data_IF_885404430256
#
_entry.id   IF_885404430256
#
_cell.length_a   1.000
_cell.length_b   1.000
_cell.length_c   1.000
_cell.angle_alpha   90.00
_cell.angle_beta   90.00
_cell.angle_gamma   90.00
#
_symmetry.space_group_name_H-M   'P 1'
#
loop_
_entity.id
_entity.type
_entity.pdbx_description
1 polymer ?
#
# COMPACT_ATOMS: atom_id res chain seq x y z
N UNK A 1 2.90 12.72 32.10
CA UNK A 1 2.95 13.57 30.64
C UNK A 1 1.63 12.60 29.84
N UNK A 2 0.30 12.36 29.88
CA UNK A 2 -0.27 12.22 28.67
C UNK A 2 -0.25 12.39 27.23
N UNK A 3 -0.01 11.67 26.69
CA UNK A 3 0.06 11.88 25.19
C UNK A 3 -0.72 10.86 23.94
N UNK A 4 -1.50 11.78 23.74
CA UNK A 4 -2.59 10.75 22.68
C UNK A 4 -3.10 11.69 21.24
N UNK A 5 -3.46 10.98 20.05
CA UNK A 5 -4.06 11.50 18.74
C UNK A 5 -2.55 12.52 18.15
N UNK A 6 -1.57 12.18 18.65
CA UNK A 6 -0.43 12.79 17.87
C UNK A 6 0.07 12.83 16.74
N UNK A 7 0.69 13.18 15.76
CA UNK A 7 1.72 12.69 14.51
C UNK A 7 2.98 13.45 14.53
N UNK A 8 3.68 12.81 14.70
CA UNK A 8 5.36 13.39 15.23
C UNK A 8 6.09 12.61 14.08
N UNK A 9 6.54 13.86 13.46
CA UNK A 9 7.41 12.94 11.76
C UNK A 9 8.33 14.04 11.52
N UNK A 10 9.21 13.67 10.89
CA UNK A 10 10.40 14.72 10.49
C UNK A 10 11.13 14.79 11.63
N UNK A 11 11.55 14.57 12.71
CA UNK A 11 12.05 14.96 13.67
C UNK A 11 13.48 14.59 13.70
N UNK A 12 14.39 15.19 14.78
CA UNK A 12 15.70 14.66 14.66
C UNK A 12 15.69 13.32 15.73
N UNK A 13 14.73 13.00 16.60
CA UNK A 13 14.11 12.03 17.42
C UNK A 13 12.63 11.89 17.56
N UNK A 14 12.52 11.33 17.55
CA UNK A 14 10.41 11.39 17.98
C UNK A 14 10.28 12.12 19.60
N UNK A 15 9.95 10.86 20.10
CA UNK A 15 9.72 11.27 21.54
C UNK A 15 11.01 10.83 22.04
N UNK A 16 11.40 11.45 22.99
CA UNK A 16 12.66 11.32 24.37
C UNK A 16 12.41 11.25 25.38
N UNK A 17 12.61 10.35 26.52
CA UNK A 17 12.00 10.17 27.67
C UNK A 17 13.71 10.60 28.78
N UNK A 18 13.63 11.20 29.46
CA UNK A 18 14.50 11.79 30.04
C UNK A 18 14.61 11.54 31.85
N UNK A 19 15.72 11.86 32.08
CA UNK A 19 15.69 11.63 33.64
C UNK A 19 14.99 10.69 34.32
N UNK A 20 14.12 11.10 35.24
CA UNK A 20 12.72 10.45 35.72
C UNK A 20 11.79 10.68 35.40
N UNK A 21 10.96 11.35 34.34
CA UNK A 21 10.23 11.61 33.83
C UNK A 21 9.33 10.06 33.07
N UNK A 22 8.12 10.66 33.64
CA UNK A 22 6.96 9.54 33.11
C UNK A 22 5.76 10.51 32.37
N UNK A 23 5.68 9.01 31.06
CA UNK A 23 5.06 9.75 29.90
C UNK A 23 4.15 8.44 30.02
N UNK A 24 2.73 8.85 29.57
CA UNK A 24 2.03 7.65 28.89
C UNK A 24 1.26 7.82 27.78
N UNK A 25 1.76 7.12 26.80
CA UNK A 25 1.53 7.07 25.28
C UNK A 25 0.50 6.16 24.54
N UNK A 26 -0.45 5.60 25.56
CA UNK A 26 -1.48 4.62 25.54
C UNK A 26 -1.31 3.57 26.53
N UNK A 27 -3.11 3.36 26.99
CA UNK A 27 -2.95 1.91 28.08
C UNK A 27 -3.69 1.24 27.63
N UNK A 28 -4.25 0.13 27.79
CA UNK A 28 -5.38 -0.41 27.35
C UNK A 28 -7.20 -0.22 27.47
N UNK A 29 -7.15 0.49 28.16
CA UNK A 29 -8.28 1.11 28.49
C UNK A 29 -8.58 2.60 27.70
N UNK A 30 -7.30 3.51 27.23
CA UNK A 30 -6.90 4.73 26.57
C UNK A 30 -6.11 4.77 25.77
N UNK A 31 -6.14 4.17 24.46
CA UNK A 31 -5.02 3.59 23.42
C UNK A 31 -4.73 5.00 23.08
N UNK A 32 -3.18 4.97 22.76
CA UNK A 32 -2.33 5.95 22.29
C UNK A 32 -2.94 7.26 21.55
N UNK A 33 -3.27 6.21 20.23
CA UNK A 33 -3.23 6.80 18.83
C UNK A 33 -2.00 7.72 18.27
N UNK A 34 -1.17 7.71 18.37
CA UNK A 34 -0.15 8.58 17.92
C UNK A 34 0.68 7.40 16.56
N UNK A 35 0.82 8.88 15.85
CA UNK A 35 1.33 8.19 14.63
C UNK A 35 2.84 8.95 14.70
N UNK A 36 3.76 7.96 14.30
CA UNK A 36 5.17 8.25 14.27
C UNK A 36 5.57 7.71 12.76
N UNK A 37 6.68 8.99 12.07
CA UNK A 37 7.08 8.67 11.01
C UNK A 37 8.44 9.64 10.49
N UNK A 38 9.45 8.64 10.17
CA UNK A 38 10.45 9.39 9.39
C UNK A 38 11.32 10.46 11.03
N UNK A 39 11.13 10.05 12.05
CA UNK A 39 11.74 10.07 12.98
C UNK A 39 13.30 9.65 12.87
N UNK A 40 14.75 10.51 12.99
CA UNK A 40 15.84 9.81 12.60
C UNK A 40 17.13 10.58 13.31
N UNK A 41 18.17 10.21 13.57
CA UNK A 41 19.40 11.08 13.71
C UNK A 41 20.35 9.72 12.88
N UNK A 42 21.38 10.70 12.12
CA UNK A 42 22.34 10.01 11.09
C UNK A 42 21.87 8.85 10.68
N UNK A 43 20.89 8.89 9.80
CA UNK A 43 20.69 7.55 9.15
C UNK A 43 19.38 6.33 10.06
N UNK A 44 19.97 6.36 11.45
CA UNK A 44 18.96 5.37 12.61
C UNK A 44 17.46 6.19 12.95
N UNK A 45 16.03 5.29 12.52
CA UNK A 45 15.16 5.86 12.80
C UNK A 45 15.13 5.56 14.17
N UNK A 46 14.26 6.37 14.96
CA UNK A 46 14.07 6.73 16.05
C UNK A 46 12.90 6.76 16.64
N UNK A 47 11.52 6.45 16.75
CA UNK A 47 10.13 6.23 17.12
C UNK A 47 9.93 6.87 18.63
N UNK A 48 10.81 6.30 19.76
CA UNK A 48 10.43 6.56 21.03
C UNK A 48 12.01 6.15 21.57
N UNK A 49 12.90 6.88 22.63
CA UNK A 49 13.75 6.84 23.54
C UNK A 49 13.59 7.07 24.42
N UNK A 50 13.33 5.77 25.48
CA UNK A 50 13.22 5.69 26.82
C UNK A 50 14.55 5.87 28.13
N UNK A 51 15.27 7.09 28.41
CA UNK A 51 16.49 6.77 29.01
C UNK A 51 16.03 7.03 30.34
N UNK A 52 14.96 6.31 30.44
CA UNK A 52 15.09 6.27 32.25
C UNK A 52 15.25 4.96 32.70
N UNK A 53 15.10 5.03 34.15
CA UNK A 53 14.57 3.11 34.46
C UNK A 53 12.92 3.33 34.37
N UNK A 54 11.98 3.63 34.66
CA UNK A 54 10.75 3.60 34.52
C UNK A 54 10.11 2.75 33.33
N UNK A 55 9.36 2.24 33.58
CA UNK A 55 8.20 1.43 32.46
C UNK A 55 7.59 2.49 32.01
N UNK A 56 7.15 2.01 30.92
CA UNK A 56 6.11 3.06 29.96
C UNK A 56 5.40 1.95 29.50
N UNK A 57 3.75 3.02 29.30
CA UNK A 57 2.79 2.37 28.23
C UNK A 57 2.48 3.08 27.14
N UNK A 58 2.70 2.73 26.00
CA UNK A 58 2.54 3.10 24.35
C UNK A 58 1.70 1.97 23.77
N UNK A 59 0.69 1.43 24.39
CA UNK A 59 -0.18 1.08 23.59
C UNK A 59 -1.17 1.53 22.42
N UNK A 60 -1.71 1.18 21.15
CA UNK A 60 -2.49 1.57 20.09
C UNK A 60 -1.50 2.64 19.73
N UNK A 61 -0.21 2.51 19.50
CA UNK A 61 0.14 3.86 18.44
C UNK A 61 0.91 2.85 17.36
N UNK A 62 0.99 3.83 16.05
CA UNK A 62 1.41 3.43 14.86
C UNK A 62 2.57 3.88 14.77
N UNK A 63 3.38 2.84 14.54
CA UNK A 63 5.10 3.30 14.75
C UNK A 63 6.11 3.52 13.59
N UNK A 64 5.75 2.96 12.52
CA UNK A 64 6.12 3.70 11.18
C UNK A 64 4.76 4.05 10.45
N UNK A 65 4.54 4.88 10.03
CA UNK A 65 3.28 4.99 9.14
C UNK A 65 3.59 4.59 7.46
N UNK A 66 2.88 3.87 6.74
CA UNK A 66 2.67 3.53 5.88
C UNK A 66 3.54 2.39 5.80
N UNK A 67 3.79 1.87 6.53
CA UNK A 67 4.24 0.44 6.30
C UNK A 67 3.63 -1.11 7.52
N UNK A 68 3.74 -2.08 7.16
CA UNK A 68 2.63 -3.11 8.00
C UNK A 68 3.66 -3.13 9.19
N UNK A 69 3.18 -2.99 10.75
CA UNK A 69 3.47 -2.91 11.62
C UNK A 69 4.12 -4.72 12.27
N UNK A 70 5.13 -4.75 12.53
CA UNK A 70 5.58 -6.31 12.91
C UNK A 70 6.41 -6.00 14.40
N UNK A 71 6.41 -7.39 15.29
CA UNK A 71 7.18 -7.27 16.38
C UNK A 71 8.19 -6.79 16.09
N UNK A 72 9.35 -6.90 15.72
CA UNK A 72 10.75 -6.64 14.97
C UNK A 72 10.62 -4.91 14.67
N UNK A 73 10.28 -4.78 13.74
CA UNK A 73 9.97 -3.31 13.03
C UNK A 73 9.48 -2.45 14.02
N UNK A 74 8.53 -2.83 15.32
CA UNK A 74 8.36 -1.74 16.24
C UNK A 74 9.59 -1.47 17.60
N UNK A 75 9.62 -2.71 17.77
CA UNK A 75 10.60 -2.94 18.42
C UNK A 75 11.91 -2.04 18.11
N UNK A 76 12.51 -2.45 16.50
CA UNK A 76 13.51 -1.36 16.35
C UNK A 76 13.69 0.10 16.50
N UNK A 77 12.45 0.35 16.25
CA UNK A 77 12.11 2.05 16.28
C UNK A 77 11.95 2.66 17.81
N UNK A 78 11.93 1.00 19.19
CA UNK A 78 12.14 2.21 20.26
C UNK A 78 13.21 1.55 20.92
N UNK A 79 13.98 2.20 21.53
CA UNK A 79 15.21 2.75 22.09
C UNK A 79 15.46 3.06 23.28
N UNK A 80 16.48 2.26 23.56
CA UNK A 80 16.92 2.50 25.32
C UNK A 80 18.22 2.60 25.48
N UNK A 81 19.23 3.46 26.43
CA UNK A 81 20.37 2.85 27.40
C UNK A 81 20.09 2.60 28.70
N UNK A 82 19.09 2.24 29.16
CA UNK A 82 18.89 1.74 30.37
C UNK A 82 17.92 0.95 30.54
N UNK A 83 18.13 -0.12 31.17
CA UNK A 83 16.99 -1.43 31.44
C UNK A 83 15.90 -0.96 31.68
N UNK A 84 14.59 -1.04 31.24
CA UNK A 84 13.32 -0.77 31.26
C UNK A 84 12.72 -1.60 30.21
N UNK A 85 11.45 -1.23 30.74
CA UNK A 85 10.21 -1.63 29.72
C UNK A 85 9.62 -0.68 29.07
N UNK A 86 9.03 -1.43 27.91
CA UNK A 86 8.15 -0.18 27.26
C UNK A 86 6.67 -1.39 26.42
N UNK A 87 5.79 -0.98 27.59
CA UNK A 87 4.26 -1.60 26.58
C UNK A 87 3.43 -1.22 25.78
N UNK A 88 3.70 -1.69 24.20
CA UNK A 88 3.20 -0.89 23.07
C UNK A 88 2.28 -2.15 22.60
N UNK A 89 2.36 -3.29 22.95
CA UNK A 89 0.79 -4.54 22.29
C UNK A 89 -0.39 -4.26 22.87
N UNK A 90 -1.14 -3.89 22.19
CA UNK A 90 -1.61 -4.39 20.98
C UNK A 90 -1.27 -2.67 20.38
N UNK A 91 -0.28 -2.88 18.99
CA UNK A 91 0.05 -2.07 18.15
C UNK A 91 -0.76 -1.12 16.55
N UNK A 92 -0.63 0.09 16.23
CA UNK A 92 -1.53 -0.09 15.29
C UNK A 92 -0.35 -0.18 13.94
N UNK A 93 -1.15 0.56 12.41
CA UNK A 93 -0.23 0.38 11.62
C UNK A 93 -0.54 -0.50 10.63
N UNK A 94 -1.73 -0.14 9.69
CA UNK A 94 -2.10 -1.54 8.49
C UNK A 94 -0.35 -0.53 7.53
N UNK A 95 -0.12 -1.76 6.49
CA UNK A 95 0.07 -0.66 5.39
C UNK A 95 -0.17 -0.03 4.55
N UNK A 96 0.33 1.46 4.19
CA UNK A 96 -0.94 2.14 3.08
C UNK A 96 -1.06 1.14 2.23
N UNK A 97 -2.53 1.25 1.66
CA UNK A 97 -3.48 0.83 0.76
C UNK A 97 -2.15 1.87 -0.33
N UNK A 98 -0.83 0.92 -0.77
CA UNK A 98 -0.69 1.21 -1.99
C UNK A 98 -1.81 -0.20 -3.07
N UNK A 99 -2.13 0.12 -4.08
CA UNK A 99 -2.82 -0.49 -4.57
C UNK A 99 -1.80 -1.93 -5.02
N UNK A 100 -2.38 -2.85 -4.21
CA UNK A 100 -1.59 -4.22 -4.37
C UNK A 100 -1.73 -4.47 -6.29
N UNK A 101 -0.30 -4.66 -7.06
CA UNK A 101 -0.66 -5.17 -8.24
C UNK A 101 -1.24 -6.34 -8.13
N UNK A 102 -2.47 -6.69 -8.22
CA UNK A 102 -3.43 -7.62 -7.96
C UNK A 102 -3.12 -8.40 -9.18
N UNK A 103 -2.26 -9.40 -9.07
CA UNK A 103 -1.86 -10.57 -10.20
C UNK A 103 -2.70 -10.25 -11.54
N UNK A 104 -1.82 -9.52 -12.12
CA UNK A 104 -2.00 -8.65 -13.48
C UNK A 104 -2.22 -10.25 -14.38
N UNK A 105 -3.44 -10.08 -15.00
CA UNK A 105 -3.74 -11.00 -15.98
C UNK A 105 -2.63 -11.15 -17.34
N UNK A 106 -2.39 -12.32 -17.68
CA UNK A 106 -1.33 -11.57 -18.48
C UNK A 106 -2.06 -12.20 -20.17
N UNK A 107 -1.97 -10.88 -20.34
CA UNK A 107 -3.22 -10.90 -21.87
C UNK A 107 -2.55 -10.16 -22.77
N UNK A 108 -1.71 -10.77 -23.99
CA UNK A 108 -1.84 -10.25 -25.17
C UNK A 108 -2.08 -10.06 -26.41
N UNK A 109 -2.47 -8.94 -27.15
CA UNK A 109 -3.08 -7.93 -28.54
C UNK A 109 -1.90 -8.40 -29.32
N UNK A 110 -2.55 -9.09 -30.55
CA UNK A 110 -1.29 -9.21 -31.81
C UNK A 110 -2.25 -8.96 -33.00
N UNK A 111 -2.31 -9.29 -34.56
CA UNK A 111 -1.34 -8.29 -34.39
C UNK A 111 -1.68 -6.66 -33.65
N UNK A 112 -0.62 -5.72 -33.42
CA UNK A 112 -0.95 -4.52 -32.98
C UNK A 112 0.59 -3.71 -33.39
N UNK A 113 0.49 -3.05 -34.19
CA UNK A 113 -1.03 -2.48 -34.68
C UNK A 113 -1.70 -3.19 -35.91
N UNK A 114 -3.33 -3.17 -35.75
CA UNK A 114 -4.13 -4.34 -36.26
C UNK A 114 -5.15 -3.11 -37.54
N UNK A 115 -5.65 -4.10 -38.20
CA UNK A 115 -6.37 -3.77 -39.16
C UNK A 115 -8.28 -3.79 -39.01
N UNK A 116 -8.61 -3.76 -37.48
CA UNK A 116 -9.92 -4.27 -37.19
C UNK A 116 -9.94 -5.62 -36.79
N UNK A 117 -8.88 -6.86 -37.03
CA UNK A 117 -8.67 -8.29 -37.17
C UNK A 117 -7.66 -8.14 -36.27
N UNK A 118 -7.97 -8.40 -34.53
CA UNK A 118 -6.53 -8.70 -33.66
C UNK A 118 -6.79 -10.22 -33.06
N UNK A 119 -5.81 -10.83 -32.66
CA UNK A 119 -5.83 -11.78 -31.16
C UNK A 119 -5.76 -11.35 -30.22
N UNK A 120 -7.05 -11.84 -29.53
CA UNK A 120 -6.64 -11.13 -27.26
C UNK A 120 -6.32 -12.89 -26.84
N UNK A 121 -5.10 -13.36 -26.39
CA UNK A 121 -4.65 -14.34 -25.89
C UNK A 121 -4.38 -14.02 -24.45
N UNK A 122 -5.50 -14.55 -23.35
CA UNK A 122 -5.65 -14.30 -22.41
C UNK A 122 -5.41 -16.11 -21.55
N UNK A 123 -5.12 -15.99 -20.19
CA UNK A 123 -4.52 -17.03 -19.69
C UNK A 123 -5.83 -16.96 -18.70
N UNK A 124 -6.93 -16.50 -18.88
CA UNK A 124 -8.31 -16.31 -17.56
C UNK A 124 -9.60 -16.21 -18.87
N UNK A 125 -10.37 -16.91 -18.71
CA UNK A 125 -11.72 -16.39 -19.45
C UNK A 125 -12.27 -14.84 -18.58
N UNK A 126 -12.92 -14.02 -19.34
CA UNK A 126 -13.35 -13.09 -18.23
C UNK A 126 -14.26 -12.34 -19.98
N UNK A 127 -14.52 -10.50 -18.99
CA UNK A 127 -14.79 -9.87 -20.17
C UNK A 127 -14.05 -8.68 -20.69
N UNK A 128 -14.07 -8.99 -22.34
CA UNK A 128 -13.18 -7.60 -21.73
C UNK A 128 -14.13 -6.04 -22.69
N UNK A 129 -13.47 -4.82 -22.53
CA UNK A 129 -13.70 -3.84 -22.52
C UNK A 129 -12.87 -3.14 -23.66
N UNK A 130 -13.11 -2.28 -24.93
CA UNK A 130 -12.49 -1.49 -25.43
C UNK A 130 -13.04 -0.13 -25.41
N UNK A 131 -11.99 0.70 -24.99
CA UNK A 131 -11.79 1.97 -24.71
C UNK A 131 -11.34 3.15 -25.79
N UNK A 132 -11.80 4.01 -26.05
CA UNK A 132 -11.22 5.40 -26.38
C UNK A 132 -10.35 5.84 -25.41
N UNK A 133 -9.66 6.93 -25.86
CA UNK A 133 -9.05 7.66 -24.93
C UNK A 133 -9.35 8.96 -24.23
N UNK A 134 -10.79 8.71 -24.27
CA UNK A 134 -12.12 9.71 -23.16
C UNK A 134 -12.28 8.52 -22.19
N UNK A 135 -12.16 7.21 -22.29
CA UNK A 135 -12.83 6.72 -21.13
C UNK A 135 -14.14 5.56 -21.73
N UNK A 136 -14.88 6.20 -23.02
CA UNK A 136 -16.00 5.72 -23.59
C UNK A 136 -16.16 4.33 -24.40
N UNK A 137 -16.37 3.41 -23.49
CA UNK A 137 -16.51 2.24 -24.23
C UNK A 137 -17.11 1.94 -25.38
N UNK A 138 -16.40 1.53 -26.56
CA UNK A 138 -16.22 1.24 -28.01
C UNK A 138 -16.83 0.11 -28.46
N UNK A 139 -16.16 -0.85 -27.24
CA UNK A 139 -16.47 -2.80 -27.99
C UNK A 139 -16.87 -3.48 -26.69
N UNK A 140 -17.42 -4.08 -26.86
CA UNK A 140 -17.01 -5.50 -25.31
C UNK A 140 -17.89 -7.08 -26.19
N UNK A 141 -16.81 -8.07 -25.37
CA UNK A 141 -16.80 -9.43 -26.01
C UNK A 141 -16.67 -10.04 -24.63
N UNK A 142 -16.71 -11.10 -24.96
CA UNK A 142 -16.42 -12.05 -23.60
C UNK A 142 -15.57 -13.24 -24.22
N UNK A 143 -14.47 -13.07 -23.74
CA UNK A 143 -12.77 -14.10 -24.14
C UNK A 143 -13.09 -15.52 -23.23
N UNK A 144 -12.63 -16.52 -23.37
CA UNK A 144 -12.40 -17.50 -23.46
C UNK A 144 -10.89 -18.31 -22.84
N UNK A 145 -10.45 -18.44 -22.07
CA UNK A 145 -8.87 -18.87 -21.75
C UNK A 145 -7.98 -19.36 -23.39
N UNK A 146 -7.31 -18.64 -23.58
CA UNK A 146 -6.08 -18.80 -24.36
C UNK A 146 -6.47 -17.60 -25.82
N UNK A 147 -6.59 -18.08 -27.37
CA UNK A 147 -6.29 -17.36 -28.13
C UNK A 147 -7.96 -17.07 -28.66
N UNK A 148 -8.21 -15.98 -28.54
CA UNK A 148 -10.27 -15.48 -28.72
C UNK A 148 -9.69 -14.44 -29.98
N UNK A 149 -10.57 -14.60 -31.53
CA UNK A 149 -10.55 -14.09 -32.30
C UNK A 149 -11.02 -12.63 -32.22
N UNK A 150 -10.65 -11.41 -32.44
CA UNK A 150 -11.48 -10.09 -32.84
C UNK A 150 -11.53 -9.35 -33.43
N UNK A 151 -13.09 -9.28 -34.20
CA UNK A 151 -13.48 -8.59 -35.28
C UNK A 151 -14.26 -7.43 -34.47
N UNK A 152 -13.64 -5.82 -34.86
CA UNK A 152 -14.43 -4.63 -34.55
C UNK A 152 -14.40 -3.87 -36.08
N UNK A 153 -14.99 -2.73 -35.89
CA UNK A 153 -15.25 -1.72 -36.66
C UNK A 153 -15.10 -0.38 -35.88
N UNK A 154 -13.89 0.08 -35.83
CA UNK A 154 -13.10 0.94 -34.99
C UNK A 154 -12.57 1.80 -36.19
N UNK A 155 -12.30 2.56 -35.84
CA UNK A 155 -11.66 3.69 -37.06
C UNK A 155 -9.81 4.31 -36.38
N UNK A 156 -9.31 4.39 -36.85
CA UNK A 156 -8.11 4.55 -37.25
C UNK A 156 -7.57 5.29 -35.69
N UNK A 157 -6.99 4.78 -34.70
CA UNK A 157 -6.45 5.09 -33.30
C UNK A 157 -6.05 4.57 -31.87
N UNK A 158 -5.55 4.77 -30.92
CA UNK A 158 -5.32 4.39 -29.91
C UNK A 158 -6.32 4.12 -28.39
N UNK A 159 -6.48 2.57 -28.17
CA UNK A 159 -7.38 2.30 -27.24
C UNK A 159 -6.78 1.23 -26.73
N UNK A 160 -7.76 0.95 -25.31
CA UNK A 160 -7.33 0.55 -24.31
C UNK A 160 -8.39 -0.78 -24.17
N UNK A 161 -8.04 -1.71 -24.26
CA UNK A 161 -8.57 -3.15 -24.26
C UNK A 161 -8.22 -3.64 -22.73
N UNK A 162 -9.45 -3.47 -21.47
CA UNK A 162 -9.35 -3.89 -20.59
C UNK A 162 -10.08 -5.20 -20.08
N UNK A 163 -9.26 -6.10 -19.51
CA UNK A 163 -9.89 -7.35 -19.23
C UNK A 163 -10.75 -7.65 -17.92
N UNK A 164 -11.51 -7.72 -17.66
CA UNK A 164 -12.12 -8.66 -16.50
C UNK A 164 -12.60 -9.75 -16.02
N UNK A 165 -11.79 -10.81 -14.93
CA UNK A 165 -12.22 -11.69 -14.81
C UNK A 165 -11.79 -11.92 -13.03
N UNK A 166 -12.48 -12.84 -12.23
CA UNK A 166 -12.82 -12.89 -10.94
C UNK A 166 -11.93 -12.18 -9.76
N UNK A 167 -12.80 -10.55 -10.14
CA UNK A 167 -12.15 -9.60 -9.60
C UNK A 167 -10.86 -8.87 -10.37
N UNK A 168 -10.19 -9.38 -11.07
CA UNK A 168 -8.98 -8.80 -11.21
C UNK A 168 -9.17 -8.26 -12.63
N UNK A 169 -8.34 -7.30 -12.77
CA UNK A 169 -8.25 -5.83 -14.38
C UNK A 169 -6.91 -6.46 -14.66
N UNK A 170 -6.96 -6.06 -16.52
CA UNK A 170 -5.62 -5.76 -16.93
C UNK A 170 -6.04 -5.37 -17.75
N UNK A 171 -4.91 -4.47 -18.47
CA UNK A 171 -5.24 -3.22 -19.52
C UNK A 171 -3.86 -2.84 -20.62
N UNK A 172 -4.40 -3.42 -21.81
CA UNK A 172 -3.17 -3.41 -22.82
C UNK A 172 -3.83 -2.40 -23.62
N UNK A 173 -2.76 -1.80 -24.21
CA UNK A 173 -2.77 -0.72 -25.36
C UNK A 173 -3.14 -1.60 -26.82
N UNK A 174 -4.22 -0.96 -27.65
CA UNK A 174 -4.37 -1.51 -28.87
C UNK A 174 -4.52 -0.33 -29.71
N UNK A 175 -3.33 -0.34 -30.98
CA UNK A 175 -3.30 0.46 -32.24
C UNK A 175 -4.13 -0.02 -33.40
N UNK A 176 -5.04 0.73 -33.96
CA UNK A 176 -6.04 0.62 -35.33
C UNK A 176 -5.55 1.32 -36.16
N UNK A 177 -5.14 0.96 -37.83
CA UNK A 177 -4.23 1.58 -38.50
C UNK A 177 -5.75 1.43 -39.36
#
# INVERSE_FOLDING_TARGET
MIVRDNQIRGNLWGITVLSNAIIDLGTADDEGNNTFKNNGNAGTTTALFNNTPNALTAIGNCWREGEESTDAMVAAVIGSQTPNTVNYKPYKCAAAMGTSETGKINSKVYPNPSKNHFFFDTETGGNIVIQDLSGKVVHSAIVAKGKNEINTNLQPGMYIVTQQSEGKKSNTKLLIK
#
